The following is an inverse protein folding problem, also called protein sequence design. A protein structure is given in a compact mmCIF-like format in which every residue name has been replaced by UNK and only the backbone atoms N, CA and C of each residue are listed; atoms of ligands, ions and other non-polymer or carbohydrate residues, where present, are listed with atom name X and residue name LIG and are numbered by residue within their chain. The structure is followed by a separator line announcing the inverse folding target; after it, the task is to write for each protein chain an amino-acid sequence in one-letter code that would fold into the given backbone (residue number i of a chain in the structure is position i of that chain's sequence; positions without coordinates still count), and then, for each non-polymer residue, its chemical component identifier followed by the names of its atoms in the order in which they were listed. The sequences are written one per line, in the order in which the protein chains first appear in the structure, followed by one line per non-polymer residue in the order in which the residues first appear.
data_IF_410629124151
#
_entry.id   IF_410629124151
#
_cell.length_a   1.000
_cell.length_b   1.000
_cell.length_c   1.000
_cell.angle_alpha   90.00
_cell.angle_beta   90.00
_cell.angle_gamma   90.00
#
_symmetry.space_group_name_H-M   'P 1'
#
loop_
_entity.id
_entity.type
_entity.pdbx_description
1 polymer ?
#
# COMPACT_ATOMS: atom_id res chain seq x y z
N UNK A 1 8.47 14.72 28.90
CA UNK A 1 8.14 16.02 27.55
C UNK A 1 6.73 15.60 27.77
N UNK A 2 5.76 16.84 27.64
CA UNK A 2 4.28 16.66 27.43
C UNK A 2 3.68 15.74 25.88
N UNK A 3 2.54 15.28 26.41
CA UNK A 3 2.38 14.71 24.50
C UNK A 3 1.70 15.96 23.81
N UNK A 4 2.28 15.62 22.71
CA UNK A 4 1.74 16.53 21.61
C UNK A 4 0.14 16.38 21.17
N UNK A 5 -0.48 17.41 21.32
CA UNK A 5 -2.11 17.24 21.31
C UNK A 5 -2.52 17.89 19.44
N UNK A 6 -1.36 18.64 19.31
CA UNK A 6 -1.68 19.52 17.49
C UNK A 6 -0.74 19.00 16.99
N UNK A 7 -0.50 20.02 15.43
CA UNK A 7 0.64 20.05 14.82
C UNK A 7 1.75 20.58 15.15
N UNK A 8 1.24 21.38 16.21
CA UNK A 8 2.25 22.95 15.88
C UNK A 8 3.35 22.18 17.15
N UNK A 9 2.27 21.07 18.12
CA UNK A 9 3.52 20.46 18.85
C UNK A 9 4.06 19.57 18.63
N UNK A 10 3.75 19.60 17.73
CA UNK A 10 4.76 18.28 16.70
C UNK A 10 6.15 18.63 15.97
N UNK A 11 5.31 20.22 15.37
CA UNK A 11 6.71 21.12 14.68
C UNK A 11 7.18 21.64 15.95
N UNK A 12 7.23 22.00 17.38
CA UNK A 12 8.07 22.32 18.32
C UNK A 12 8.89 20.89 19.40
N UNK A 13 8.39 19.49 18.94
CA UNK A 13 9.06 18.77 18.71
C UNK A 13 9.88 18.43 18.30
N UNK A 14 9.75 18.35 17.02
CA UNK A 14 11.15 18.48 15.57
C UNK A 14 11.81 19.59 15.84
N UNK A 15 11.59 20.64 15.74
CA UNK A 15 12.53 21.68 15.96
C UNK A 15 13.38 21.41 17.55
N UNK A 16 12.48 21.34 18.59
CA UNK A 16 13.15 20.62 20.19
C UNK A 16 14.24 19.32 19.79
N UNK A 17 14.28 18.33 18.92
CA UNK A 17 15.18 17.17 18.76
C UNK A 17 15.58 17.67 17.47
N UNK A 18 15.64 18.79 16.74
CA UNK A 18 16.49 18.86 15.55
C UNK A 18 15.88 18.03 14.23
N UNK A 19 14.87 18.06 14.37
CA UNK A 19 14.43 16.70 13.31
C UNK A 19 14.07 17.78 12.15
N UNK A 20 14.95 17.81 11.10
CA UNK A 20 14.90 18.46 9.96
C UNK A 20 14.54 17.29 8.94
N UNK A 21 13.52 17.25 8.25
CA UNK A 21 12.91 15.84 7.13
C UNK A 21 13.09 16.57 5.65
N UNK A 22 14.67 15.31 5.46
CA UNK A 22 14.43 15.68 3.87
C UNK A 22 14.11 13.92 3.15
N UNK A 23 12.90 14.28 2.09
CA UNK A 23 12.39 13.23 1.84
C UNK A 23 13.84 11.78 1.30
N UNK A 24 13.62 10.71 1.59
CA UNK A 24 14.67 9.51 1.37
C UNK A 24 14.02 8.93 0.07
N UNK A 25 14.75 8.41 -0.51
CA UNK A 25 14.76 7.40 -1.31
C UNK A 25 13.32 6.42 -1.11
N UNK A 26 13.14 5.81 -0.33
CA UNK A 26 12.49 5.44 0.54
C UNK A 26 10.58 5.94 0.69
N UNK A 27 11.03 6.81 0.54
CA UNK A 27 9.50 8.05 0.21
C UNK A 27 9.09 8.47 -0.84
N UNK A 28 10.46 8.51 -1.82
CA UNK A 28 10.07 8.41 -3.42
C UNK A 28 9.27 7.25 -3.95
N UNK A 29 9.99 5.77 -3.26
CA UNK A 29 9.46 4.66 -3.46
C UNK A 29 7.94 4.76 -3.04
N UNK A 30 7.64 5.10 -1.58
CA UNK A 30 6.03 4.77 -1.21
C UNK A 30 5.33 5.92 -2.04
N UNK A 31 5.72 7.02 -2.51
CA UNK A 31 5.16 8.26 -3.36
C UNK A 31 4.45 7.53 -4.76
N UNK A 32 5.27 6.70 -5.76
CA UNK A 32 5.41 5.49 -6.46
C UNK A 32 4.46 4.96 -6.59
N UNK A 33 4.68 3.85 -5.59
CA UNK A 33 3.14 3.02 -5.14
C UNK A 33 2.34 3.11 -4.83
N UNK A 34 2.06 4.83 -4.30
CA UNK A 34 0.85 5.19 -3.87
C UNK A 34 0.20 5.61 -5.21
N UNK A 35 0.89 6.26 -6.27
CA UNK A 35 0.21 6.62 -7.25
C UNK A 35 0.10 5.28 -7.95
N UNK A 36 0.62 4.35 -8.09
CA UNK A 36 0.25 3.07 -9.20
C UNK A 36 -0.75 2.11 -8.13
N UNK A 37 -1.45 2.70 -7.22
CA UNK A 37 -2.36 1.82 -6.89
C UNK A 37 -3.88 3.06 -7.01
N UNK A 38 -3.75 3.96 -7.59
CA UNK A 38 -5.23 5.09 -8.02
C UNK A 38 -5.10 6.04 -6.79
N UNK A 39 -3.83 6.55 -6.41
CA UNK A 39 -4.23 7.55 -5.22
C UNK A 39 -2.67 8.57 -5.79
N UNK A 40 -3.40 9.92 -6.09
CA UNK A 40 -2.63 11.01 -6.79
C UNK A 40 -2.60 12.13 -5.09
N UNK A 41 -2.53 11.67 -4.40
CA UNK A 41 -1.93 12.51 -3.04
C UNK A 41 -0.73 13.18 -3.04
N UNK A 42 -0.56 14.66 -2.96
CA UNK A 42 0.63 14.90 -2.80
C UNK A 42 0.80 15.30 -1.40
N UNK A 43 2.33 14.41 -0.90
CA UNK A 43 2.84 14.70 0.71
C UNK A 43 3.21 16.03 0.65
N UNK A 44 2.54 16.33 1.68
CA UNK A 44 3.53 18.21 1.95
C UNK A 44 4.05 17.86 3.39
N UNK A 45 4.96 18.98 3.36
CA UNK A 45 5.75 19.71 4.62
C UNK A 45 5.32 18.64 6.39
N UNK A 46 3.89 18.85 6.28
CA UNK A 46 3.26 18.08 7.79
C UNK A 46 3.46 16.77 7.98
N UNK A 47 3.22 16.20 6.57
CA UNK A 47 3.35 14.64 6.78
C UNK A 47 4.75 13.88 6.21
N UNK A 48 5.59 15.35 5.87
CA UNK A 48 7.25 15.24 5.99
C UNK A 48 7.62 15.08 7.94
N UNK A 49 7.05 15.92 8.35
CA UNK A 49 7.36 16.00 9.59
C UNK A 49 7.32 14.74 10.56
N UNK A 50 5.77 14.79 10.37
CA UNK A 50 5.37 13.49 10.62
C UNK A 50 6.04 11.95 10.76
N UNK A 51 6.33 12.02 9.27
CA UNK A 51 7.29 10.61 8.77
C UNK A 51 8.50 10.69 9.70
N UNK A 52 9.39 11.88 9.82
CA UNK A 52 10.44 12.07 10.84
C UNK A 52 10.53 12.22 12.29
N UNK A 53 9.54 12.53 12.53
CA UNK A 53 9.05 12.08 14.42
C UNK A 53 9.34 10.45 14.51
N UNK A 54 8.51 9.75 13.40
CA UNK A 54 7.94 8.26 14.03
C UNK A 54 9.46 7.48 13.13
N UNK A 55 9.98 8.13 12.64
CA UNK A 55 11.38 7.43 12.40
C UNK A 55 12.57 7.29 13.33
N UNK A 56 12.80 8.59 14.02
CA UNK A 56 13.65 8.86 14.89
C UNK A 56 12.80 8.30 16.16
N UNK A 57 12.51 7.75 15.99
CA UNK A 57 11.07 7.06 17.39
C UNK A 57 10.63 8.11 18.70
N UNK A 58 10.21 9.04 18.00
CA UNK A 58 10.01 10.43 18.89
C UNK A 58 8.16 10.40 19.38
N UNK A 59 7.55 9.33 18.31
CA UNK A 59 6.33 9.55 18.03
C UNK A 59 5.97 8.10 17.83
N UNK A 60 5.19 6.99 18.16
CA UNK A 60 4.20 5.80 17.55
C UNK A 60 3.49 6.54 16.61
N UNK A 61 3.46 5.50 15.47
CA UNK A 61 2.52 5.41 14.20
C UNK A 61 1.17 5.53 14.47
N UNK A 62 0.62 5.40 15.21
CA UNK A 62 -0.97 5.19 16.02
C UNK A 62 -1.03 6.21 16.19
N UNK A 63 0.10 7.28 17.09
CA UNK A 63 0.08 8.53 18.06
C UNK A 63 -0.24 9.11 16.30
N UNK A 64 0.84 9.51 15.68
CA UNK A 64 1.19 9.91 14.78
C UNK A 64 -0.25 10.28 13.59
N UNK A 65 -0.67 9.02 13.10
CA UNK A 65 -2.16 9.12 12.66
C UNK A 65 -3.37 9.82 13.51
N UNK A 66 -3.39 9.61 14.65
CA UNK A 66 -4.29 10.29 15.66
C UNK A 66 -4.30 11.69 15.60
N UNK A 67 -2.96 12.15 15.73
CA UNK A 67 -2.64 13.61 15.84
C UNK A 67 -3.09 14.50 14.29
N UNK A 68 -2.64 13.55 12.93
CA UNK A 68 -3.25 13.88 11.92
C UNK A 68 -4.52 13.83 11.72
N UNK A 69 -5.38 12.75 12.07
CA UNK A 69 -6.66 12.50 12.12
C UNK A 69 -7.30 14.28 12.72
N UNK A 70 -6.81 13.98 14.31
CA UNK A 70 -7.70 15.54 14.81
C UNK A 70 -7.43 16.77 14.26
N UNK A 71 -6.22 16.82 13.66
CA UNK A 71 -5.65 18.17 12.78
C UNK A 71 -6.51 18.34 11.64
N UNK A 72 -6.51 17.31 10.40
CA UNK A 72 -7.71 17.84 9.31
C UNK A 72 -8.72 17.15 9.31
N UNK A 73 -9.41 16.65 10.57
CA UNK A 73 -10.95 16.14 10.48
C UNK A 73 -11.83 16.98 11.20
N UNK A 74 -10.94 18.37 11.75
CA UNK A 74 -11.74 19.46 11.86
C UNK A 74 -12.15 20.37 11.06
N UNK A 75 -11.40 20.27 10.32
CA UNK A 75 -11.63 21.46 8.71
C UNK A 75 -12.14 21.10 7.73
N UNK A 76 -12.95 19.55 7.34
CA UNK A 76 -13.58 19.41 6.46
C UNK A 76 -15.02 19.18 6.71
N UNK A 77 -16.06 19.85 7.63
CA UNK A 77 -17.15 19.98 7.84
C UNK A 77 -18.02 20.81 6.53
N UNK A 78 -18.31 19.71 5.55
CA UNK A 78 -19.49 19.94 4.64
C UNK A 78 -19.13 19.31 2.99
N UNK A 79 -19.46 17.97 2.96
CA UNK A 79 -20.34 18.38 1.70
C UNK A 79 -21.22 16.70 1.57
N UNK A 80 -22.30 17.04 1.69
CA UNK A 80 -23.52 15.65 1.45
C UNK A 80 -23.16 14.39 1.49
N UNK A 81 -23.47 13.65 2.68
CA UNK A 81 -23.32 12.39 2.80
C UNK A 81 -24.67 11.63 1.23
N UNK A 82 -23.48 11.39 0.17
CA UNK A 82 -24.17 10.36 -0.54
C UNK A 82 -23.74 9.09 0.22
N UNK A 83 -24.80 7.63 0.27
CA UNK A 83 -24.19 6.93 0.92
C UNK A 83 -23.29 6.14 0.68
N UNK A 84 -22.26 6.26 1.07
CA UNK A 84 -20.82 5.77 0.38
C UNK A 84 -20.78 4.41 0.86
N UNK A 85 -19.95 3.92 -0.03
CA UNK A 85 -19.36 2.04 0.32
C UNK A 85 -18.96 1.92 1.79
N UNK A 86 -20.04 1.34 2.85
CA UNK A 86 -20.38 0.75 3.72
C UNK A 86 -20.44 -0.60 3.90
N UNK A 87 -19.31 -1.63 3.89
CA UNK A 87 -19.75 -2.89 4.35
C UNK A 87 -20.02 -3.53 5.39
N UNK A 88 -19.81 -2.83 6.54
CA UNK A 88 -19.71 -2.65 7.87
C UNK A 88 -21.04 -2.67 8.66
N UNK A 89 -21.83 -1.93 7.55
CA UNK A 89 -23.01 -0.92 7.89
C UNK A 89 -22.98 0.16 9.47
N UNK A 90 -21.87 0.02 9.58
CA UNK A 90 -22.04 0.91 11.40
C UNK A 90 -20.76 2.29 11.39
N UNK A 91 -21.01 2.72 9.40
CA UNK A 91 -20.13 3.84 9.89
C UNK A 91 -20.62 5.24 10.97
N UNK A 92 -21.70 5.12 10.92
CA UNK A 92 -22.35 5.94 11.52
C UNK A 92 -21.45 6.28 13.27
N UNK A 93 -20.92 4.96 13.45
CA UNK A 93 -20.02 5.00 14.92
C UNK A 93 -18.57 4.46 14.83
N UNK A 94 -18.50 4.20 13.75
CA UNK A 94 -17.31 3.17 13.64
C UNK A 94 -16.07 4.27 12.15
N UNK A 95 -17.00 5.39 11.64
CA UNK A 95 -15.93 6.29 10.62
C UNK A 95 -16.37 5.42 9.25
N UNK A 96 -15.80 5.93 8.24
CA UNK A 96 -15.60 5.11 7.33
C UNK A 96 -14.37 4.18 7.26
N UNK A 97 -15.08 2.72 6.49
CA UNK A 97 -14.11 1.60 6.49
C UNK A 97 -13.71 0.79 8.01
N UNK A 98 -14.40 1.34 9.32
CA UNK A 98 -14.55 1.15 10.28
C UNK A 98 -12.63 1.27 10.91
N UNK A 99 -12.24 2.84 11.04
CA UNK A 99 -10.71 2.97 11.32
C UNK A 99 -10.90 3.50 12.89
N UNK A 100 -9.45 3.33 13.42
CA UNK A 100 -9.26 3.65 14.66
C UNK A 100 -10.16 4.93 15.33
N UNK A 101 -9.89 5.73 14.39
CA UNK A 101 -10.47 7.56 14.59
C UNK A 101 -11.16 7.98 14.52
N UNK A 102 -12.52 7.20 14.10
CA UNK A 102 -13.80 7.07 13.32
C UNK A 102 -13.88 8.29 12.55
N UNK A 103 -12.97 8.17 11.87
CA UNK A 103 -12.90 9.20 10.25
C UNK A 103 -14.22 8.88 9.46
N UNK A 104 -14.81 9.84 9.07
CA UNK A 104 -16.16 9.33 8.34
C UNK A 104 -16.22 10.18 7.18
N UNK A 105 -14.54 11.40 6.82
CA UNK A 105 -14.47 11.97 5.16
C UNK A 105 -13.96 10.64 4.57
N UNK A 106 -14.24 9.78 3.38
CA UNK A 106 -13.76 9.61 2.86
C UNK A 106 -11.92 10.12 1.99
N UNK A 107 -12.26 11.47 1.79
CA UNK A 107 -10.68 11.72 1.55
C UNK A 107 -9.60 11.90 2.86
N UNK A 108 -10.23 12.40 4.15
CA UNK A 108 -9.48 12.02 5.24
C UNK A 108 -9.06 10.82 5.43
N UNK A 109 -9.65 9.72 5.18
CA UNK A 109 -9.34 7.97 5.59
C UNK A 109 -8.02 7.90 4.86
N UNK A 110 -8.36 8.45 3.18
CA UNK A 110 -7.68 8.23 2.35
C UNK A 110 -6.15 8.92 2.48
N UNK A 111 -6.16 9.78 2.65
CA UNK A 111 -4.84 10.62 3.18
C UNK A 111 -3.89 9.65 4.77
N UNK A 112 -4.90 9.40 5.38
CA UNK A 112 -4.21 8.91 7.01
C UNK A 112 -3.74 7.14 6.20
N UNK A 113 -4.67 6.54 5.02
CA UNK A 113 -3.90 4.98 4.13
C UNK A 113 -2.21 5.31 4.00
N UNK A 114 -2.12 6.44 2.94
CA UNK A 114 -1.09 6.92 2.66
C UNK A 114 0.17 7.24 3.68
N UNK A 115 -0.17 7.82 4.84
CA UNK A 115 0.46 8.33 5.80
C UNK A 115 0.84 6.94 6.71
N UNK A 116 -0.42 6.40 6.88
CA UNK A 116 0.04 4.57 7.28
C UNK A 116 1.11 4.26 6.15
N UNK A 117 0.94 3.90 5.05
CA UNK A 117 2.10 3.44 4.26
C UNK A 117 3.22 4.40 4.12
N UNK A 118 3.60 5.26 4.20
CA UNK A 118 4.53 6.04 4.48
C UNK A 118 5.54 5.84 5.26
N UNK A 119 4.89 5.81 6.65
CA UNK A 119 5.24 5.37 7.82
C UNK A 119 5.77 3.62 8.18
N UNK A 120 4.81 2.30 7.56
CA UNK A 120 4.68 1.54 7.89
C UNK A 120 5.70 0.66 6.67
N UNK A 121 6.06 1.27 5.28
CA UNK A 121 6.76 0.77 4.24
C UNK A 121 7.99 0.09 4.78
N UNK A 122 9.20 0.74 5.64
CA UNK A 122 10.47 0.46 5.93
C UNK A 122 10.14 -0.96 6.59
N UNK A 123 9.01 -1.11 7.96
CA UNK A 123 8.80 -1.62 9.02
C UNK A 123 8.46 -3.48 8.02
N UNK A 124 7.34 -3.07 6.90
CA UNK A 124 7.07 -3.94 5.85
C UNK A 124 8.37 -4.57 5.59
N UNK A 125 9.28 -3.84 4.73
CA UNK A 125 10.06 -4.45 4.04
C UNK A 125 11.23 -5.11 4.88
N UNK A 126 11.41 -4.95 6.17
CA UNK A 126 11.95 -5.60 7.14
C UNK A 126 11.51 -6.87 7.72
N UNK A 127 10.32 -6.97 7.63
CA UNK A 127 9.12 -8.23 7.77
C UNK A 127 9.71 -9.08 6.50
N UNK A 128 9.30 -8.84 5.43
CA UNK A 128 10.00 -9.54 4.19
C UNK A 128 10.85 -9.75 4.48
N UNK A 129 12.13 -9.02 4.84
CA UNK A 129 13.44 -9.78 4.70
C UNK A 129 13.81 -10.92 5.68
N UNK A 130 12.60 -10.86 6.76
CA UNK A 130 13.16 -12.20 7.83
C UNK A 130 12.37 -13.47 7.30
N UNK A 131 11.34 -12.93 6.49
CA UNK A 131 10.88 -14.34 6.28
C UNK A 131 11.38 -15.04 5.07
N UNK A 132 11.54 -16.55 5.35
CA UNK A 132 12.06 -17.60 4.25
C UNK A 132 11.31 -17.32 3.13
N UNK A 133 10.15 -17.73 3.00
CA UNK A 133 9.18 -17.90 1.95
C UNK A 133 8.11 -16.45 2.00
N UNK A 134 7.80 -16.40 0.96
CA UNK A 134 6.43 -15.52 0.19
C UNK A 134 5.41 -16.46 0.43
N UNK A 135 4.32 -16.19 1.17
CA UNK A 135 2.68 -17.02 0.57
C UNK A 135 1.67 -15.40 0.97
N UNK A 136 0.78 -16.29 1.27
CA UNK A 136 -0.35 -15.58 1.56
C UNK A 136 -0.14 -14.88 2.84
N UNK A 137 0.07 -15.82 4.12
CA UNK A 137 0.80 -15.02 5.26
C UNK A 137 1.24 -13.89 5.21
N UNK A 138 2.71 -13.92 4.45
CA UNK A 138 3.55 -12.96 3.97
C UNK A 138 2.75 -11.52 3.65
N UNK A 139 1.65 -11.62 2.79
CA UNK A 139 1.07 -10.80 2.27
C UNK A 139 0.40 -9.99 3.10
N UNK A 140 -0.78 -10.87 3.81
CA UNK A 140 -1.32 -10.63 4.90
C UNK A 140 -0.53 -9.74 5.85
N UNK A 141 0.70 -10.43 6.62
CA UNK A 141 1.39 -9.64 7.41
C UNK A 141 1.91 -8.32 7.18
N UNK A 142 2.33 -7.95 5.41
CA UNK A 142 2.33 -6.96 5.41
C UNK A 142 1.33 -5.48 5.29
N UNK A 143 0.23 -6.38 4.89
CA UNK A 143 -0.78 -5.66 4.98
C UNK A 143 -0.89 -4.86 6.52
N UNK A 144 -0.85 -5.93 7.79
CA UNK A 144 -0.99 -5.73 9.15
C UNK A 144 -0.02 -4.68 9.41
N UNK A 145 1.02 -4.63 9.17
CA UNK A 145 2.42 -4.04 9.40
C UNK A 145 2.12 -2.23 9.13
N UNK A 146 1.49 -2.54 8.10
CA UNK A 146 1.37 -1.39 7.13
C UNK A 146 0.30 -0.48 7.93
N UNK A 147 -1.11 -1.33 8.06
CA UNK A 147 -2.04 -0.81 8.12
C UNK A 147 -2.94 -0.78 9.16
N UNK A 148 -2.23 -1.51 10.87
CA UNK A 148 -2.55 -1.37 12.07
C UNK A 148 -2.60 -0.18 12.91
N UNK A 149 -2.22 0.49 12.32
CA UNK A 149 -2.38 2.18 12.99
C UNK A 149 -3.68 2.94 12.45
N UNK A 150 -4.12 2.19 11.18
CA UNK A 150 -5.68 2.94 10.89
C UNK A 150 -6.35 2.06 11.03
N UNK A 151 -6.09 0.72 10.58
CA UNK A 151 -7.43 -0.01 10.31
C UNK A 151 -7.61 -1.56 11.35
N UNK A 152 -8.61 -1.47 12.44
CA UNK A 152 -8.49 -2.48 13.33
C UNK A 152 -8.35 -4.11 12.60
N UNK A 153 -8.93 -4.14 11.41
CA UNK A 153 -9.02 -5.04 10.34
C UNK A 153 -7.50 -5.32 9.84
N UNK A 154 -6.48 -4.72 10.01
CA UNK A 154 -5.30 -4.59 9.43
C UNK A 154 -4.99 -6.00 9.36
N UNK A 155 -4.42 -6.83 8.34
CA UNK A 155 -4.15 -8.36 7.76
C UNK A 155 -5.63 -9.18 8.05
N UNK A 156 -6.60 -8.95 7.90
CA UNK A 156 -7.93 -9.38 7.60
C UNK A 156 -8.06 -9.27 6.08
N UNK A 157 -8.17 -10.46 5.58
CA UNK A 157 -9.27 -10.37 4.26
C UNK A 157 -10.18 -10.54 4.27
N UNK A 158 -11.13 -9.88 3.02
CA UNK A 158 -12.35 -9.94 2.64
C UNK A 158 -13.09 -11.18 2.80
N UNK A 159 -12.78 -12.27 3.32
CA UNK A 159 -13.34 -13.50 4.15
C UNK A 159 -13.37 -13.43 5.17
N UNK A 160 -13.21 -12.76 5.81
CA UNK A 160 -12.91 -12.19 7.47
C UNK A 160 -14.10 -11.06 7.80
N UNK A 161 -13.47 -9.80 6.87
CA UNK A 161 -14.38 -8.78 6.93
C UNK A 161 -15.69 -8.57 6.02
N UNK A 162 -15.66 -9.07 4.95
CA UNK A 162 -17.13 -9.04 4.38
C UNK A 162 -17.43 -10.07 3.17
N UNK A 163 -17.65 -11.17 4.12
CA UNK A 163 -17.40 -12.47 2.99
C UNK A 163 -18.60 -12.49 2.13
N UNK A 164 -19.53 -11.40 1.94
CA UNK A 164 -20.78 -11.55 0.72
C UNK A 164 -20.68 -10.49 -0.26
N UNK A 165 -19.34 -9.56 0.06
CA UNK A 165 -19.12 -8.82 -0.93
C UNK A 165 -17.96 -9.17 -2.08
N UNK A 166 -18.95 -8.90 -3.04
CA UNK A 166 -17.90 -9.13 -4.44
C UNK A 166 -17.61 -7.57 -4.65
N UNK A 167 -16.01 -7.34 -5.47
CA UNK A 167 -15.55 -6.07 -5.31
C UNK A 167 -15.25 -6.57 -7.26
N UNK A 168 -15.56 -5.29 -8.19
CA UNK A 168 -14.56 -5.17 -9.32
C UNK A 168 -14.35 -3.78 -9.38
N UNK A 169 -13.56 -3.17 -10.20
CA UNK A 169 -12.74 -2.69 -10.47
C UNK A 169 -12.52 -1.94 -12.07
N UNK A 170 -12.89 -0.66 -12.16
CA UNK A 170 -12.35 -0.17 -13.74
C UNK A 170 -13.96 0.67 -13.93
N UNK A 171 -14.00 1.13 -14.89
CA UNK A 171 -14.58 2.50 -15.31
C UNK A 171 -15.55 2.36 -17.18
N UNK A 172 -14.43 1.77 -17.67
CA UNK A 172 -14.81 1.38 -19.27
C UNK A 172 -14.77 0.01 -19.52
N UNK A 173 -13.89 -0.65 -18.19
CA UNK A 173 -13.75 -2.17 -18.58
C UNK A 173 -13.28 -2.66 -16.86
N UNK A 174 -14.68 -3.10 -16.49
CA UNK A 174 -14.83 -3.39 -15.02
C UNK A 174 -14.07 -5.27 -14.95
N UNK A 175 -13.42 -5.31 -14.20
CA UNK A 175 -12.78 -6.67 -13.79
C UNK A 175 -13.58 -7.07 -12.39
N UNK A 176 -13.97 -8.37 -12.34
CA UNK A 176 -13.97 -8.94 -11.47
C UNK A 176 -13.22 -9.54 -9.94
N UNK A 177 -12.62 -9.77 -8.97
CA UNK A 177 -11.89 -9.68 -8.66
C UNK A 177 -12.32 -11.30 -7.74
N UNK A 178 -11.49 -11.93 -7.54
CA UNK A 178 -11.65 -13.48 -6.73
C UNK A 178 -12.59 -13.63 -5.76
N UNK A 179 -13.49 -13.99 -5.65
CA UNK A 179 -14.53 -13.97 -4.56
C UNK A 179 -13.99 -14.70 -3.06
N UNK A 180 -14.62 -13.94 -1.91
CA UNK A 180 -13.81 -13.87 -0.45
C UNK A 180 -13.07 -15.55 -0.37
N UNK A 181 -13.98 -16.52 -0.68
CA UNK A 181 -13.80 -18.04 -0.14
C UNK A 181 -12.32 -18.59 -1.19
N UNK A 182 -12.20 -17.74 -2.19
CA UNK A 182 -11.12 -18.11 -3.38
C UNK A 182 -9.83 -17.45 -3.19
N UNK A 183 -9.59 -16.14 -2.37
CA UNK A 183 -8.42 -15.30 -2.09
C UNK A 183 -6.90 -16.42 -1.97
N UNK A 184 -7.23 -16.97 -0.79
CA UNK A 184 -6.20 -17.85 -0.45
C UNK A 184 -5.85 -18.67 -1.36
N UNK A 185 -6.29 -19.24 -2.30
CA UNK A 185 -6.35 -20.05 -3.41
C UNK A 185 -5.63 -19.24 -4.92
N UNK A 186 -5.68 -18.21 -4.67
CA UNK A 186 -5.70 -17.49 -6.14
C UNK A 186 -4.52 -16.74 -6.00
N UNK A 187 -3.70 -16.79 -4.61
CA UNK A 187 -2.99 -15.81 -4.14
C UNK A 187 -1.65 -17.47 -4.00
N UNK A 188 -2.05 -18.68 -3.77
CA UNK A 188 -1.72 -19.75 -3.66
C UNK A 188 -1.11 -20.01 -5.17
N UNK A 189 -2.11 -19.94 -6.36
CA UNK A 189 -1.88 -20.23 -7.53
C UNK A 189 -1.14 -19.01 -8.72
N UNK A 190 -0.99 -17.94 -8.04
CA UNK A 190 -0.23 -17.07 -8.77
C UNK A 190 1.60 -17.38 -8.25
N UNK A 191 1.35 -17.83 -6.76
CA UNK A 191 3.14 -18.19 -6.57
C UNK A 191 3.79 -19.26 -6.43
N UNK A 192 2.52 -20.14 -7.66
CA UNK A 192 2.87 -21.53 -7.63
C UNK A 192 4.14 -21.80 -8.77
N UNK A 193 4.94 -22.75 -8.81
CA UNK A 193 6.02 -22.68 -9.46
C UNK A 193 6.72 -21.62 -10.17
N UNK A 194 6.93 -20.44 -9.06
CA UNK A 194 7.84 -19.40 -8.87
C UNK A 194 9.16 -20.23 -8.28
N UNK A 195 9.77 -20.55 -9.33
CA UNK A 195 11.14 -20.55 -8.92
C UNK A 195 12.23 -19.39 -8.72
N UNK A 196 12.74 -18.90 -7.76
CA UNK A 196 13.06 -17.64 -7.71
C UNK A 196 14.32 -17.59 -8.30
N UNK A 197 15.16 -18.45 -9.31
CA UNK A 197 16.23 -18.91 -10.10
C UNK A 197 15.50 -18.21 -11.62
N UNK A 198 14.45 -18.62 -11.98
CA UNK A 198 13.80 -18.19 -13.35
C UNK A 198 12.43 -18.03 -13.79
N UNK A 199 11.34 -18.54 -13.13
CA UNK A 199 10.10 -18.29 -13.08
C UNK A 199 10.01 -17.28 -13.45
N UNK A 200 10.36 -16.13 -12.11
CA UNK A 200 9.73 -15.18 -12.08
C UNK A 200 9.74 -13.97 -12.57
N UNK A 201 10.74 -14.26 -13.44
CA UNK A 201 11.87 -13.25 -14.39
C UNK A 201 11.29 -12.75 -15.58
N UNK A 202 10.86 -14.60 -16.23
CA UNK A 202 10.01 -14.89 -17.31
C UNK A 202 8.76 -13.77 -17.54
N UNK A 203 7.77 -14.63 -16.42
CA UNK A 203 6.40 -14.09 -16.65
C UNK A 203 6.09 -12.95 -15.43
N UNK A 204 6.76 -11.87 -14.80
CA UNK A 204 6.35 -10.93 -13.53
C UNK A 204 5.42 -10.34 -13.39
N UNK A 205 4.90 -9.86 -15.15
CA UNK A 205 3.38 -9.56 -15.19
C UNK A 205 1.97 -10.51 -14.98
N UNK A 206 2.28 -11.82 -15.15
CA UNK A 206 1.60 -12.93 -15.20
C UNK A 206 1.63 -13.15 -13.65
N UNK A 207 2.45 -13.00 -12.82
CA UNK A 207 2.66 -13.31 -11.49
C UNK A 207 1.97 -12.47 -10.50
N UNK A 208 2.24 -11.10 -11.13
CA UNK A 208 1.51 -9.65 -10.61
C UNK A 208 -0.14 -9.76 -11.05
N UNK A 209 -0.35 -9.98 -11.96
CA UNK A 209 -2.18 -9.64 -12.26
C UNK A 209 -2.55 -11.16 -11.44
N UNK A 210 -1.91 -12.18 -11.74
CA UNK A 210 -3.26 -13.34 -10.74
C UNK A 210 -2.70 -12.69 -9.30
N UNK A 211 -1.37 -12.19 -8.69
CA UNK A 211 -1.65 -12.09 -7.02
C UNK A 211 -2.65 -10.30 -7.46
N UNK A 212 -2.91 -9.68 -8.23
CA UNK A 212 -3.42 -8.33 -8.17
C UNK A 212 -5.31 -9.48 -8.16
N UNK A 213 -5.32 -10.17 -8.85
CA UNK A 213 -6.86 -10.20 -8.95
C UNK A 213 -7.71 -11.23 -8.02
N UNK A 214 -6.36 -11.32 -6.67
CA UNK A 214 -7.14 -12.37 -5.39
C UNK A 214 -7.58 -11.28 -4.70
N UNK A 215 -6.77 -9.80 -5.16
CA UNK A 215 -7.88 -8.46 -3.92
C UNK A 215 -7.87 -8.70 -2.76
N UNK A 216 -6.91 -9.05 -1.72
CA UNK A 216 -7.69 -9.81 -0.65
C UNK A 216 -8.13 -8.79 0.13
N UNK A 217 -8.02 -7.47 0.55
CA UNK A 217 -8.16 -6.77 1.51
C UNK A 217 -9.50 -5.65 0.94
N UNK A 218 -10.59 -5.27 1.70
CA UNK A 218 -11.30 -4.08 1.90
C UNK A 218 -10.30 -3.12 1.01
N UNK A 219 -9.20 -2.55 1.55
CA UNK A 219 -8.77 -1.38 1.08
C UNK A 219 -7.21 -2.10 0.96
N UNK A 220 -6.45 -1.01 0.52
CA UNK A 220 -5.06 -1.04 1.27
C UNK A 220 -4.03 -2.22 -0.14
N UNK A 221 -5.11 -2.86 -1.02
CA UNK A 221 -4.65 -3.94 -2.40
C UNK A 221 -3.54 -3.69 -2.63
N UNK A 222 -3.10 -2.55 -3.51
CA UNK A 222 -1.94 -1.92 -4.53
C UNK A 222 -0.86 -1.91 -3.25
N UNK A 223 -1.04 -1.23 -2.52
CA UNK A 223 0.20 -0.64 -1.75
C UNK A 223 0.96 -2.08 -1.16
N UNK A 224 -0.02 -2.90 -0.46
CA UNK A 224 0.56 -4.26 0.32
C UNK A 224 1.19 -5.15 -0.92
N UNK A 225 0.27 -5.53 -2.17
CA UNK A 225 0.65 -6.04 -3.18
C UNK A 225 2.32 -5.55 -3.63
N UNK A 226 2.49 -4.29 -4.07
CA UNK A 226 3.51 -3.48 -5.04
C UNK A 226 4.25 -3.82 -4.07
N UNK A 227 4.60 -3.72 -2.46
CA UNK A 227 5.27 -4.15 -1.48
C UNK A 227 5.93 -5.42 -1.58
N UNK A 228 4.88 -6.61 -1.59
CA UNK A 228 5.10 -7.55 -1.57
C UNK A 228 5.78 -8.35 -2.74
N UNK A 229 5.37 -7.86 -4.14
CA UNK A 229 5.90 -8.74 -4.96
C UNK A 229 7.07 -7.75 -5.46
N UNK A 230 7.41 -6.69 -4.94
CA UNK A 230 8.65 -6.03 -5.06
C UNK A 230 9.70 -6.40 -3.98
N UNK A 231 9.50 -7.75 -3.23
CA UNK A 231 10.06 -8.63 -2.77
C UNK A 231 10.76 -10.00 -3.51
N UNK A 232 9.35 -9.66 -4.16
CA UNK A 232 9.60 -11.38 -4.71
C UNK A 232 10.20 -11.45 -5.96
N UNK A 233 10.63 -10.06 -6.53
CA UNK A 233 11.05 -9.38 -7.88
C UNK A 233 12.84 -9.33 -7.36
N UNK A 234 13.01 -8.71 -6.78
CA UNK A 234 14.23 -8.58 -5.43
C UNK A 234 14.87 -10.03 -5.40
N UNK A 235 14.83 -11.26 -4.60
CA UNK A 235 14.89 -12.28 -4.41
C UNK A 235 14.84 -12.99 -5.86
N UNK A 236 14.65 -12.71 -6.59
CA UNK A 236 14.79 -12.90 -8.12
C UNK A 236 15.99 -12.44 -8.79
N UNK A 237 16.51 -11.63 -8.51
CA UNK A 237 17.77 -10.46 -8.94
C UNK A 237 17.63 -9.65 -9.83
N UNK A 238 16.23 -9.11 -10.14
CA UNK A 238 15.97 -7.94 -10.57
C UNK A 238 14.51 -7.00 -9.53
N UNK A 239 14.90 -5.68 -9.71
CA UNK A 239 13.80 -4.54 -9.36
C UNK A 239 12.98 -4.15 -10.50
N UNK A 240 12.32 -3.56 -10.17
CA UNK A 240 11.07 -3.05 -11.40
C UNK A 240 11.18 -1.48 -10.76
N UNK A 241 11.43 -0.62 -11.68
CA UNK A 241 11.38 1.09 -11.56
C UNK A 241 10.14 1.66 -11.88
N UNK A 242 9.41 1.43 -10.47
CA UNK A 242 7.74 1.65 -10.04
C UNK A 242 7.89 3.29 -10.74
N UNK A 243 8.51 3.98 -10.34
CA UNK A 243 8.42 5.27 -9.77
C UNK A 243 8.88 6.05 -11.72
N UNK A 244 9.19 5.18 -12.61
CA UNK A 244 9.45 5.73 -14.41
C UNK A 244 7.94 5.02 -14.77
N UNK A 245 6.95 4.52 -14.30
CA UNK A 245 5.75 3.91 -15.05
C UNK A 245 4.85 5.20 -14.67
N UNK A 246 3.88 5.32 -15.81
CA UNK A 246 2.67 5.87 -15.90
C UNK A 246 1.75 5.26 -15.41
N UNK A 247 0.83 5.91 -14.37
CA UNK A 247 -0.36 5.33 -13.77
C UNK A 247 -1.44 4.91 -14.39
N UNK A 248 -1.74 5.48 -15.33
CA UNK A 248 -2.75 5.15 -16.66
C UNK A 248 -2.50 4.18 -17.11
N UNK A 249 -1.61 4.03 -18.14
CA UNK A 249 -0.42 2.83 -18.24
C UNK A 249 -0.53 1.64 -17.38
N UNK A 250 0.05 1.71 -16.31
CA UNK A 250 0.28 0.65 -15.52
C UNK A 250 -1.22 0.00 -15.39
N UNK A 251 -2.37 0.86 -14.84
CA UNK A 251 -3.69 0.42 -14.52
C UNK A 251 -4.04 -0.18 -16.03
N UNK A 252 -4.31 0.69 -17.21
CA UNK A 252 -4.59 -0.32 -18.53
C UNK A 252 -4.04 -1.73 -18.25
N UNK A 253 -2.79 -2.02 -18.52
CA UNK A 253 -1.61 -3.06 -18.76
C UNK A 253 -2.10 -4.24 -17.61
N UNK A 254 -2.04 -3.96 -16.40
CA UNK A 254 -3.19 -4.55 -15.10
C UNK A 254 -4.38 -5.02 -15.09
N UNK A 255 -5.04 -3.80 -15.70
CA UNK A 255 -6.55 -4.61 -16.44
C UNK A 255 -6.59 -6.11 -17.04
N UNK A 256 -5.78 -5.12 -18.43
CA UNK A 256 -5.95 -5.94 -19.61
C UNK A 256 -5.24 -7.23 -18.99
N UNK A 257 -3.91 -7.43 -18.20
CA UNK A 257 -3.76 -9.02 -17.60
C UNK A 257 -4.70 -9.66 -17.26
N UNK A 258 -5.65 -9.13 -16.12
CA UNK A 258 -6.56 -9.88 -14.87
C UNK A 258 -7.61 -10.26 -15.92
N UNK A 259 -8.27 -9.78 -16.90
CA UNK A 259 -9.36 -9.74 -18.24
C UNK A 259 -9.05 -10.91 -18.98
N UNK A 260 -7.65 -11.38 -19.01
CA UNK A 260 -7.12 -12.41 -19.62
C UNK A 260 -6.12 -12.39 -19.21
N UNK A 261 -6.32 -13.60 -18.67
CA UNK A 261 -4.95 -14.50 -17.66
C UNK A 261 -4.29 -15.34 -18.36
N UNK A 262 -2.68 -15.23 -18.32
CA UNK A 262 -1.97 -16.43 -18.73
C UNK A 262 -1.70 -15.98 -20.19
N UNK A 263 -2.09 -15.06 -21.04
CA UNK A 263 -1.63 -14.35 -21.87
C UNK A 263 -0.31 -13.46 -21.41
N UNK A 264 0.19 -13.07 -20.57
CA UNK A 264 1.40 -12.67 -20.40
C UNK A 264 1.24 -11.09 -20.94
N UNK A 265 0.41 -9.96 -20.94
CA UNK A 265 0.58 -9.06 -21.50
C UNK A 265 1.32 -8.01 -20.87
N UNK A 266 1.64 -7.96 -19.55
CA UNK A 266 2.05 -7.60 -18.75
C UNK A 266 3.47 -7.36 -18.25
N UNK A 267 4.10 -8.88 -18.95
CA UNK A 267 5.37 -9.31 -18.95
C UNK A 267 6.16 -8.51 -19.69
N UNK A 268 6.28 -8.44 -20.85
CA UNK A 268 7.06 -7.77 -21.68
C UNK A 268 7.04 -6.13 -20.85
N UNK A 269 5.84 -5.24 -20.93
CA UNK A 269 5.72 -4.17 -19.81
C UNK A 269 6.75 -4.16 -18.99
N UNK A 270 6.63 -4.97 -18.00
CA UNK A 270 7.15 -4.97 -16.74
C UNK A 270 8.48 -5.01 -16.74
N UNK A 271 9.08 -5.70 -17.78
CA UNK A 271 10.47 -6.65 -18.13
C UNK A 271 11.39 -4.83 -18.99
N UNK A 272 10.48 -3.87 -19.68
CA UNK A 272 11.07 -2.99 -19.81
C UNK A 272 11.62 -1.78 -18.90
N UNK A 273 10.70 -1.75 -17.80
CA UNK A 273 11.20 -1.23 -16.76
C UNK A 273 12.06 -2.09 -15.40
N UNK A 274 12.73 -3.19 -15.81
CA UNK A 274 13.72 -3.87 -15.14
C UNK A 274 14.90 -3.35 -14.72
N UNK A 275 15.21 -4.02 -13.79
CA UNK A 275 17.20 -3.57 -13.76
C UNK A 275 17.53 -4.39 -13.23
N UNK A 276 18.76 -5.47 -13.34
CA UNK A 276 19.50 -5.70 -12.48
C UNK A 276 19.86 -5.55 -11.44
N UNK A 277 19.56 -6.31 -9.84
CA UNK A 277 20.29 -5.60 -8.66
C UNK A 277 20.52 -6.50 -8.15
N UNK A 278 21.41 -6.55 -6.94
CA UNK A 278 22.42 -7.65 -6.07
C UNK A 278 22.05 -7.54 -4.96
N UNK A 279 21.56 -6.18 -4.25
CA UNK A 279 21.65 -5.92 -2.87
C UNK A 279 20.03 -4.81 -2.49
N UNK A 280 20.12 -4.90 -1.54
CA UNK A 280 18.91 -3.62 -1.14
C UNK A 280 19.06 -2.33 -1.40
N UNK A 281 20.56 -1.89 -1.47
CA UNK A 281 20.63 -0.43 -1.65
C UNK A 281 20.27 0.00 -2.85
N UNK A 282 20.40 -1.29 -3.82
CA UNK A 282 20.08 -1.33 -5.38
C UNK A 282 18.46 -1.45 -5.65
N UNK A 283 18.43 -1.45 -4.56
CA UNK A 283 16.12 -2.35 -4.74
C UNK A 283 16.05 -0.96 -4.85
N UNK A 284 15.98 -0.28 -3.51
CA UNK A 284 15.41 1.12 -2.98
C UNK A 284 15.92 2.00 -3.88
N UNK A 285 16.83 2.11 -4.34
CA UNK A 285 17.13 2.92 -5.29
C UNK A 285 16.77 2.91 -6.85
N UNK A 286 16.46 1.77 -7.31
CA UNK A 286 15.42 1.55 -8.46
C UNK A 286 14.50 1.90 -8.22
N UNK A 287 13.61 1.60 -7.05
CA UNK A 287 11.75 1.83 -7.11
C UNK A 287 12.04 3.47 -7.62
N UNK A 288 13.25 4.44 -6.49
CA UNK A 288 12.97 5.93 -6.66
C UNK A 288 13.58 6.53 -7.90
N UNK A 289 13.93 5.70 -8.70
CA UNK A 289 14.27 6.04 -9.99
C UNK A 289 13.41 6.72 -10.87
N UNK A 290 13.66 7.67 -11.20
CA UNK A 290 12.20 8.31 -12.10
C UNK A 290 12.87 8.17 -13.91
N UNK A 291 13.85 7.76 -14.40
CA UNK A 291 14.37 7.19 -16.07
C UNK A 291 16.20 7.07 -15.62
#
# INVERSE_FOLDING_TARGET
MQKPESIDDLKTLGMANGVSYCPAEIDEFAIAITRLAGDSLAIGDSEFLVLGLVRDGLIPSREALRLYAKAYGQGINGSSQEVGFDPFGDQGSRGYLRNHYKASDPNLVKMLEHLSYAIGLAQAQQYLTATTSLGYSELLGVHRIIFDPLYPWAGRDRMETSPSLSISKGSSRVVSFAEPSDIARAVAYALKGTDIRGTVRKNPGAILGNLAYAHPFLDGNGRALLTFVSELFFRSGFAIRWNAIDNSEYLKVLTDEIDSPEKGIMDAFLLEYSVDISNRYQLISAMADKA
#
